data_IF_691576260411
#
_entry.id   IF_691576260411
#
_cell.length_a   1.000
_cell.length_b   1.000
_cell.length_c   1.000
_cell.angle_alpha   90.00
_cell.angle_beta   90.00
_cell.angle_gamma   90.00
#
_symmetry.space_group_name_H-M   'P 1'
#
loop_
_entity.id
_entity.type
_entity.pdbx_description
1 polymer ?
#
# COMPACT_ATOMS: atom_id res chain seq x y z
N UNK A 1 19.75 -47.39 -11.60
CA UNK A 1 19.72 -46.38 -11.27
C UNK A 1 18.59 -45.40 -12.70
N UNK A 2 17.54 -45.10 -11.62
CA UNK A 2 16.87 -44.31 -12.41
C UNK A 2 17.36 -42.88 -12.06
N UNK A 3 18.24 -41.95 -12.89
CA UNK A 3 18.73 -40.95 -12.71
C UNK A 3 17.96 -39.95 -12.52
N UNK A 4 17.28 -38.96 -11.81
CA UNK A 4 16.37 -37.72 -11.72
C UNK A 4 15.97 -36.98 -12.53
N UNK A 5 14.89 -37.31 -13.28
CA UNK A 5 14.18 -36.15 -13.87
C UNK A 5 13.94 -35.24 -13.01
N UNK A 6 14.92 -34.09 -12.36
CA UNK A 6 13.55 -32.89 -12.29
C UNK A 6 13.01 -32.20 -12.87
N UNK A 7 12.01 -32.46 -13.09
CA UNK A 7 11.04 -31.80 -12.90
C UNK A 7 11.00 -30.48 -13.54
N UNK A 8 10.96 -29.90 -14.96
CA UNK A 8 11.06 -28.85 -15.46
C UNK A 8 10.18 -27.83 -14.75
N UNK A 9 9.81 -27.00 -14.15
CA UNK A 9 8.91 -26.26 -13.29
C UNK A 9 8.46 -25.25 -14.09
N UNK A 10 7.46 -25.60 -14.60
CA UNK A 10 7.07 -24.45 -15.61
C UNK A 10 6.93 -22.96 -15.91
N UNK A 11 7.67 -22.72 -16.38
CA UNK A 11 8.19 -21.02 -16.60
C UNK A 11 7.11 -20.48 -16.80
N UNK A 12 6.52 -20.08 -15.60
CA UNK A 12 5.79 -19.03 -15.61
C UNK A 12 5.81 -18.04 -16.35
N UNK A 13 5.94 -17.31 -17.38
CA UNK A 13 6.15 -16.15 -18.16
C UNK A 13 4.93 -15.14 -17.66
N UNK A 14 5.33 -14.21 -16.52
CA UNK A 14 4.81 -12.88 -16.69
C UNK A 14 4.62 -12.25 -15.34
N UNK A 15 3.91 -11.17 -15.13
CA UNK A 15 3.33 -11.20 -13.50
C UNK A 15 2.83 -12.12 -12.99
N UNK A 16 3.23 -12.23 -11.89
CA UNK A 16 2.45 -13.30 -10.64
C UNK A 16 1.19 -12.54 -10.55
N UNK A 17 0.12 -13.81 -9.77
CA UNK A 17 -0.97 -12.82 -9.16
C UNK A 17 -0.85 -12.45 -8.22
N UNK A 18 0.38 -12.63 -7.54
CA UNK A 18 0.67 -12.10 -6.28
C UNK A 18 1.10 -10.77 -6.56
N UNK A 19 1.83 -10.48 -7.38
CA UNK A 19 2.33 -9.33 -7.83
C UNK A 19 1.28 -8.02 -8.56
N UNK A 20 0.85 -8.74 -8.97
CA UNK A 20 -1.05 -8.09 -9.21
C UNK A 20 -2.07 -7.55 -8.34
N UNK A 21 -1.95 -8.51 -7.34
CA UNK A 21 -3.01 -8.78 -6.57
C UNK A 21 -2.12 -7.42 -5.43
N UNK A 22 -1.23 -6.93 -5.12
CA UNK A 22 -0.59 -6.05 -4.41
C UNK A 22 -0.66 -5.00 -4.84
N UNK A 23 -0.08 -4.85 -6.47
CA UNK A 23 -0.70 -3.64 -6.96
C UNK A 23 -1.62 -2.65 -6.83
N UNK A 24 -2.56 -4.32 -7.34
CA UNK A 24 -3.89 -3.29 -6.95
C UNK A 24 -4.52 -3.24 -5.52
N UNK A 25 -4.25 -3.85 -4.19
CA UNK A 25 -4.21 -3.58 -2.92
C UNK A 25 -3.65 -2.12 -2.71
N UNK A 26 -3.00 -2.02 -3.28
CA UNK A 26 -1.56 -0.44 -2.77
C UNK A 26 -2.30 0.20 -4.00
N UNK A 27 -2.84 0.25 -4.89
CA UNK A 27 -3.95 1.34 -5.49
C UNK A 27 -5.20 1.86 -4.90
N UNK A 28 -6.01 0.71 -3.80
CA UNK A 28 -7.03 0.52 -3.49
C UNK A 28 -6.46 1.13 -2.10
N UNK A 29 -5.81 0.71 -1.53
CA UNK A 29 -5.19 1.96 -0.27
C UNK A 29 -4.89 3.17 -0.48
N UNK A 30 -4.48 3.66 -1.41
CA UNK A 30 -3.87 4.97 -1.83
C UNK A 30 -4.91 5.62 -2.23
N UNK A 31 -5.81 5.19 -2.81
CA UNK A 31 -7.19 5.71 -2.84
C UNK A 31 -8.30 5.97 -1.78
N UNK A 32 -8.03 5.05 -1.07
CA UNK A 32 -8.89 5.08 0.18
C UNK A 32 -8.16 6.45 0.96
N UNK A 33 -6.47 6.24 1.12
CA UNK A 33 -6.12 7.35 2.16
C UNK A 33 -6.52 8.78 1.15
N UNK A 34 -6.04 9.28 0.42
CA UNK A 34 -5.96 9.90 -0.04
C UNK A 34 -6.78 10.30 -1.44
N UNK A 35 -7.68 9.79 -1.90
CA UNK A 35 -8.84 9.98 -2.52
C UNK A 35 -9.55 11.25 -2.40
N UNK A 36 -9.96 11.91 -3.46
CA UNK A 36 -10.37 13.00 -3.23
C UNK A 36 -11.92 13.11 -2.64
N UNK A 37 -12.17 13.60 -1.68
CA UNK A 37 -13.81 13.81 -0.47
C UNK A 37 -14.17 14.83 -0.98
N UNK A 38 -14.32 15.89 -1.46
CA UNK A 38 -14.74 17.15 -1.72
C UNK A 38 -14.20 18.04 -3.13
N UNK A 39 -14.98 18.27 -4.01
CA UNK A 39 -16.38 18.58 -3.79
C UNK A 39 -17.27 17.48 -4.26
N UNK A 40 -17.28 16.27 -4.20
CA UNK A 40 -17.98 15.56 -5.50
C UNK A 40 -18.57 14.20 -4.19
N UNK A 41 -18.51 14.54 -2.86
CA UNK A 41 -19.00 13.66 -1.99
C UNK A 41 -18.71 12.31 -1.96
N UNK A 42 -19.14 11.58 -0.55
CA UNK A 42 -18.89 10.11 -0.27
C UNK A 42 -19.35 9.00 -1.40
N UNK A 43 -20.07 9.57 -2.22
CA UNK A 43 -20.70 8.94 -3.26
C UNK A 43 -19.36 8.79 -4.53
N UNK A 44 -18.80 9.59 -4.74
CA UNK A 44 -17.81 9.38 -5.85
C UNK A 44 -16.75 8.71 -5.20
N UNK A 45 -15.86 9.07 -3.87
CA UNK A 45 -15.28 8.21 -3.01
C UNK A 45 -15.58 7.14 -3.68
N UNK A 46 -16.43 5.96 -3.17
CA UNK A 46 -17.37 4.69 -3.42
C UNK A 46 -17.56 4.32 -4.85
N UNK A 47 -17.75 4.99 -5.80
CA UNK A 47 -17.38 4.98 -7.17
C UNK A 47 -16.02 4.55 -7.33
N UNK A 48 -14.79 5.60 -7.23
CA UNK A 48 -13.80 4.91 -7.50
C UNK A 48 -12.90 4.09 -6.67
N UNK A 49 -13.17 3.52 -5.69
CA UNK A 49 -12.68 2.58 -4.82
C UNK A 49 -13.34 1.40 -5.24
N UNK A 50 -14.51 1.35 -5.70
CA UNK A 50 -15.17 -0.25 -6.16
C UNK A 50 -14.44 -0.29 -8.23
N UNK A 51 -14.28 1.32 -8.95
CA UNK A 51 -14.52 0.86 -10.60
C UNK A 51 -13.07 0.84 -10.72
N UNK A 52 -11.66 1.61 -10.20
CA UNK A 52 -10.48 2.00 -10.29
C UNK A 52 -9.75 0.41 -9.59
N UNK A 53 -9.82 -0.19 -8.90
CA UNK A 53 -9.00 -1.50 -8.24
C UNK A 53 -9.21 -2.47 -9.84
N UNK A 54 -10.60 -3.15 -10.15
CA UNK A 54 -10.70 -3.86 -10.73
C UNK A 54 -10.09 -3.58 -12.52
N UNK A 55 -10.35 -2.17 -12.67
CA UNK A 55 -9.78 -1.69 -14.47
C UNK A 55 -7.60 -1.59 -14.06
N UNK A 56 -7.34 -1.38 -12.84
CA UNK A 56 -5.78 -1.63 -12.44
C UNK A 56 -6.03 -3.13 -12.64
N UNK A 57 -6.29 -3.93 -12.05
CA UNK A 57 -6.54 -5.52 -11.84
C UNK A 57 -6.47 -6.18 -13.75
N UNK A 58 -7.66 -5.36 -14.48
CA UNK A 58 -7.53 -5.48 -15.90
C UNK A 58 -6.63 -5.29 -16.80
N UNK A 59 -5.82 -4.23 -16.40
CA UNK A 59 -4.57 -3.77 -17.09
C UNK A 59 -3.66 -4.34 -17.06
N UNK A 60 -3.73 -4.65 -15.78
CA UNK A 60 -2.21 -5.47 -14.71
C UNK A 60 -2.31 -7.03 -15.81
N UNK A 61 -3.77 -7.67 -15.65
CA UNK A 61 -3.41 -8.85 -16.51
C UNK A 61 -3.15 -8.89 -17.51
N UNK A 62 -3.49 -7.74 -18.48
CA UNK A 62 -3.29 -7.71 -19.84
C UNK A 62 -2.23 -8.00 -20.23
N UNK A 63 -1.03 -6.44 -19.34
CA UNK A 63 0.15 -6.04 -20.05
C UNK A 63 0.87 -7.38 -19.33
N UNK A 64 0.73 -7.75 -17.81
CA UNK A 64 1.69 -8.29 -17.51
C UNK A 64 2.00 -9.74 -18.22
N UNK A 65 0.95 -10.20 -18.96
CA UNK A 65 0.86 -11.15 -19.79
C UNK A 65 2.20 -10.89 -20.69
N UNK A 66 2.87 -10.01 -21.08
CA UNK A 66 3.51 -9.93 -22.22
C UNK A 66 4.54 -9.30 -21.23
N UNK A 67 4.83 -9.39 -20.47
CA UNK A 67 6.31 -9.16 -19.68
C UNK A 67 6.98 -10.40 -18.83
N UNK A 68 8.06 -10.49 -19.62
CA UNK A 68 8.21 -11.83 -19.57
C UNK A 68 9.43 -11.86 -18.71
N UNK A 69 8.57 -11.69 -17.14
CA UNK A 69 9.47 -11.92 -15.88
C UNK A 69 9.71 -13.30 -15.35
N UNK A 70 10.92 -13.87 -15.02
CA UNK A 70 10.72 -15.13 -14.45
C UNK A 70 10.41 -14.63 -13.13
N UNK A 71 11.04 -15.64 -12.13
CA UNK A 71 10.59 -15.82 -10.09
C UNK A 71 11.45 -14.90 -10.22
N UNK A 72 12.97 -14.75 -10.18
CA UNK A 72 13.70 -13.62 -9.68
C UNK A 72 13.19 -12.07 -9.92
N UNK A 73 12.87 -11.79 -10.92
CA UNK A 73 12.37 -10.83 -11.25
C UNK A 73 11.22 -10.36 -11.05
N UNK A 74 10.26 -11.19 -10.57
CA UNK A 74 8.64 -10.94 -9.78
C UNK A 74 9.19 -10.65 -8.34
N UNK A 75 10.34 -11.24 -7.64
CA UNK A 75 10.43 -10.98 -6.40
C UNK A 75 11.32 -9.46 -6.67
N UNK A 76 11.87 -9.55 -7.36
CA UNK A 76 12.93 -8.21 -7.43
C UNK A 76 11.91 -6.58 -7.82
N UNK A 77 10.53 -7.27 -8.54
CA UNK A 77 9.73 -6.35 -8.84
C UNK A 77 8.98 -5.70 -7.50
N UNK A 78 8.39 -7.01 -6.89
CA UNK A 78 7.64 -6.97 -5.95
C UNK A 78 8.50 -5.99 -4.99
N UNK A 79 9.78 -6.05 -4.24
CA UNK A 79 10.50 -5.06 -3.44
C UNK A 79 10.50 -4.19 -4.07
N UNK A 80 11.16 -3.89 -5.13
CA UNK A 80 10.91 -2.47 -6.09
C UNK A 80 9.71 -1.65 -5.21
N UNK A 81 8.76 -2.35 -5.44
CA UNK A 81 7.63 -1.51 -5.66
C UNK A 81 6.67 -1.70 -3.95
N UNK A 82 7.89 -2.17 -3.26
CA UNK A 82 7.09 -2.29 -1.62
C UNK A 82 8.36 -0.98 -1.34
N UNK A 83 9.36 -1.16 -1.66
CA UNK A 83 10.52 0.42 -1.59
C UNK A 83 9.95 1.26 -2.21
N UNK A 84 9.50 1.90 -3.15
CA UNK A 84 8.78 3.02 -3.34
C UNK A 84 7.61 3.31 -2.57
N UNK A 85 6.63 2.44 -2.20
CA UNK A 85 5.62 2.65 -1.20
C UNK A 85 6.51 3.17 0.28
N UNK A 86 7.54 2.40 0.44
CA UNK A 86 8.14 3.08 1.80
C UNK A 86 8.73 4.64 1.88
N UNK A 87 9.16 4.96 0.59
CA UNK A 87 9.65 6.43 0.54
C UNK A 87 8.57 7.25 0.23
N UNK A 88 7.71 7.08 -0.31
CA UNK A 88 6.10 7.47 -0.54
C UNK A 88 5.67 7.85 0.59
N UNK A 89 5.42 6.55 2.13
CA UNK A 89 4.84 6.58 3.16
C UNK A 89 6.21 8.01 3.65
N UNK A 90 7.58 7.74 3.55
CA UNK A 90 8.31 8.57 4.45
C UNK A 90 8.35 10.38 3.95
N UNK A 91 7.98 10.26 2.49
CA UNK A 91 7.87 11.84 2.18
C UNK A 91 6.40 12.16 2.56
N UNK A 92 5.37 11.03 2.66
CA UNK A 92 4.38 11.68 3.22
C UNK A 92 4.10 12.17 5.00
N UNK A 93 4.87 11.29 5.61
CA UNK A 93 5.39 11.97 6.99
C UNK A 93 5.89 12.97 7.48
N UNK A 94 7.31 12.93 6.20
CA UNK A 94 7.65 14.90 6.18
C UNK A 94 6.69 15.68 5.88
N UNK A 95 5.78 15.71 5.31
CA UNK A 95 4.28 16.62 4.69
C UNK A 95 3.35 16.62 6.15
N UNK A 96 3.24 15.51 6.90
CA UNK A 96 2.38 15.55 8.47
C UNK A 96 3.34 16.71 9.24
N UNK A 97 4.46 16.56 9.05
CA UNK A 97 5.11 16.27 10.29
C UNK A 97 5.29 18.40 9.93
N UNK A 98 5.34 19.11 8.07
CA UNK A 98 6.02 20.25 8.24
C UNK A 98 4.46 21.09 8.54
N UNK A 99 3.23 20.60 8.49
CA UNK A 99 1.67 20.89 8.15
C UNK A 99 1.76 21.89 8.97
N UNK A 100 0.98 23.07 8.89
CA UNK A 100 0.97 24.16 9.73
C UNK A 100 -0.64 23.97 10.36
N UNK A 101 -1.28 22.64 9.80
CA UNK A 101 -2.27 22.59 10.47
C UNK A 101 -2.95 21.02 10.63
N UNK A 102 -3.54 20.77 11.39
CA UNK A 102 -3.93 19.28 11.14
C UNK A 102 -5.31 19.09 11.95
N UNK A 103 -6.17 18.22 11.97
CA UNK A 103 -7.53 17.65 12.09
C UNK A 103 -7.32 16.72 13.43
N UNK A 104 -7.76 17.60 14.39
CA UNK A 104 -7.86 16.98 15.93
C UNK A 104 -9.27 17.00 16.50
N UNK A 105 -9.70 15.95 17.54
CA UNK A 105 -10.91 15.40 17.61
C UNK A 105 -11.06 16.62 19.34
N UNK A 106 -11.72 18.08 19.61
CA UNK A 106 -11.98 18.64 20.64
C UNK A 106 -12.21 17.45 21.66
N UNK A 107 -12.56 16.54 21.93
CA UNK A 107 -12.86 15.84 23.14
C UNK A 107 -13.05 13.88 22.83
N UNK A 108 -12.24 13.44 23.82
CA UNK A 108 -11.88 12.00 23.69
C UNK A 108 -13.18 11.69 24.83
N UNK A 109 -13.84 10.94 25.11
CA UNK A 109 -14.01 9.98 26.18
C UNK A 109 -13.33 8.81 26.62
N UNK A 110 -13.59 8.56 27.72
CA UNK A 110 -12.47 6.69 27.76
C UNK A 110 -14.08 5.70 27.65
N UNK A 111 -13.20 4.94 27.10
CA UNK A 111 -14.58 3.91 26.10
C UNK A 111 -13.84 2.44 27.27
N UNK A 112 -14.37 1.08 27.22
CA UNK A 112 -13.84 -0.22 27.55
C UNK A 112 -12.93 -0.34 26.64
N UNK A 113 -12.94 -0.17 25.43
CA UNK A 113 -12.20 -0.33 24.56
C UNK A 113 -11.04 0.33 24.45
N UNK A 114 -11.07 1.72 24.56
CA UNK A 114 -9.57 2.60 24.47
C UNK A 114 -10.35 4.20 24.73
N UNK A 115 -9.91 5.57 23.54
CA UNK A 115 -10.63 6.59 23.82
C UNK A 115 -11.33 6.82 22.25
N UNK A 116 -12.56 7.36 22.69
CA UNK A 116 -13.55 7.55 21.03
C UNK A 116 -13.57 9.15 21.01
N UNK A 117 -13.64 9.82 20.11
CA UNK A 117 -14.07 11.07 19.37
C UNK A 117 -15.04 11.57 19.88
N UNK A 118 -15.72 11.79 20.88
CA UNK A 118 -17.06 12.17 21.09
C UNK A 118 -17.74 14.05 20.75
N UNK A 119 -16.70 14.65 20.37
CA UNK A 119 -16.80 15.91 19.56
C UNK A 119 -16.01 16.10 18.37
N UNK A 120 -16.10 17.66 18.12
CA UNK A 120 -16.31 17.66 16.62
C UNK A 120 -14.38 17.70 16.13
N UNK A 121 -13.97 17.46 15.56
CA UNK A 121 -13.09 17.81 14.41
C UNK A 121 -12.40 19.24 13.97
N UNK A 122 -12.32 20.00 14.83
CA UNK A 122 -11.52 21.08 14.36
C UNK A 122 -9.86 21.14 13.85
N UNK A 123 -9.52 22.24 13.39
CA UNK A 123 -8.47 22.24 12.68
C UNK A 123 -7.43 23.32 13.60
N UNK A 124 -6.55 22.15 14.19
CA UNK A 124 -5.56 22.80 15.17
C UNK A 124 -3.98 23.19 14.75
N UNK A 125 -3.53 24.21 14.91
CA UNK A 125 -2.13 24.73 14.51
C UNK A 125 -1.16 23.79 15.24
N UNK A 126 -0.24 22.97 14.01
CA UNK A 126 0.83 22.61 14.44
C UNK A 126 0.69 21.43 13.58
N UNK A 127 1.72 20.50 13.48
CA UNK A 127 2.05 19.22 12.89
C UNK A 127 1.18 18.17 13.53
N UNK A 128 0.87 17.18 12.25
CA UNK A 128 0.56 16.19 12.77
C UNK A 128 1.49 14.61 13.03
N UNK A 129 1.75 14.99 14.65
CA UNK A 129 2.54 13.89 14.90
C UNK A 129 2.14 12.64 15.25
N UNK A 130 1.26 12.24 15.23
CA UNK A 130 0.61 11.09 15.34
C UNK A 130 0.13 10.39 13.87
N UNK A 131 0.19 10.98 12.78
CA UNK A 131 0.00 10.61 11.68
C UNK A 131 1.01 10.46 10.85
N UNK A 132 2.25 11.49 11.42
CA UNK A 132 3.77 11.24 10.94
C UNK A 132 4.28 10.16 11.00
N UNK A 133 3.72 9.66 13.15
CA UNK A 133 4.31 8.58 13.66
C UNK A 133 4.03 7.12 12.95
N UNK A 134 2.61 6.76 12.65
CA UNK A 134 1.62 6.09 12.09
C UNK A 134 2.72 5.47 10.47
N UNK A 135 2.90 6.95 9.50
CA UNK A 135 3.51 6.94 8.39
C UNK A 135 4.92 6.65 8.71
N UNK A 136 5.82 6.98 9.65
CA UNK A 136 6.91 6.42 9.77
C UNK A 136 6.75 4.88 10.25
N UNK A 137 6.41 4.60 10.63
CA UNK A 137 5.79 2.88 11.26
C UNK A 137 5.81 2.58 10.24
N UNK A 138 4.79 2.81 8.88
CA UNK A 138 4.38 1.79 8.38
C UNK A 138 5.39 1.90 7.10
N UNK A 139 6.28 2.81 6.62
CA UNK A 139 7.41 3.23 6.26
C UNK A 139 8.46 2.11 6.72
N UNK A 140 8.96 1.60 7.96
CA UNK A 140 9.47 0.81 8.45
C UNK A 140 9.80 -0.31 7.79
N UNK A 141 8.30 -0.73 8.40
CA UNK A 141 7.65 -2.01 7.77
C UNK A 141 7.77 -2.39 6.70
N UNK A 142 7.26 -1.29 5.99
CA UNK A 142 7.45 -1.54 4.21
C UNK A 142 9.11 -1.37 3.51
N UNK A 143 9.98 -1.06 4.06
CA UNK A 143 11.57 -0.79 4.06
C UNK A 143 11.92 -2.14 4.35
N UNK A 144 11.68 -2.86 5.57
CA UNK A 144 12.33 -4.12 6.15
C UNK A 144 12.18 -4.75 4.78
N UNK A 145 10.29 -5.03 4.49
CA UNK A 145 10.20 -5.97 3.57
C UNK A 145 10.34 -6.02 3.07
N UNK A 146 10.90 -4.82 1.83
CA UNK A 146 11.62 -5.16 1.07
C UNK A 146 13.06 -5.22 0.74
N UNK A 147 13.59 -5.02 2.10
CA UNK A 147 15.23 -5.11 2.25
C UNK A 147 14.93 -6.51 2.26
N UNK A 148 14.85 -7.27 3.43
CA UNK A 148 14.58 -8.94 3.46
C UNK A 148 15.10 -9.69 2.46
N UNK A 149 16.28 -10.47 2.70
CA UNK A 149 16.04 -11.25 1.62
C UNK A 149 15.31 -12.50 1.75
N UNK A 150 14.48 -12.99 1.02
CA UNK A 150 13.97 -14.03 0.75
C UNK A 150 14.41 -15.28 0.95
N UNK A 151 14.73 -16.72 1.45
CA UNK A 151 15.47 -17.31 1.30
C UNK A 151 14.32 -18.08 0.58
N UNK A 152 14.47 -18.13 -0.87
CA UNK A 152 13.97 -19.01 -1.65
C UNK A 152 14.21 -20.42 -1.37
N UNK A 153 13.54 -21.32 -0.68
CA UNK A 153 13.51 -22.58 -0.57
C UNK A 153 13.47 -23.40 -1.98
N UNK A 154 14.50 -23.60 -2.33
CA UNK A 154 14.24 -24.26 -3.81
C UNK A 154 13.45 -25.19 -4.14
#
# INVERSE_FOLDING_TARGET
MNEGREKEKPINIGLSSANRNLIVALVAFALLIWGPIDPYGIIVRLAYLIIIPPLVWFILLKWGRSLRMDFSANDYFNRAVVGVLAGILLASAFMSYTSKYHYECTQYEQTYDGRDCVGDYTVTKGPDYAGMFIEVVLAGVAFWYASSKRIDKE
#
